data_IF_174139173835
#
_entry.id   IF_174139173835
#
_cell.length_a   1.000
_cell.length_b   1.000
_cell.length_c   1.000
_cell.angle_alpha   90.00
_cell.angle_beta   90.00
_cell.angle_gamma   90.00
#
_symmetry.space_group_name_H-M   'P 1'
#
loop_
_entity.id
_entity.type
_entity.pdbx_description
1 polymer ?
#
# COMPACT_ATOMS: atom_id res chain seq x y z
N UNK A 1 -15.37 12.11 6.85
CA UNK A 1 -15.64 11.27 5.59
C UNK A 1 -14.93 11.67 4.22
N UNK A 2 -14.28 10.96 3.38
CA UNK A 2 -13.21 11.38 2.78
C UNK A 2 -13.28 10.31 1.44
N UNK A 3 -13.59 10.88 -0.25
CA UNK A 3 -13.20 9.92 -0.76
C UNK A 3 -11.92 9.18 -1.36
N UNK A 4 -11.16 8.34 -1.91
CA UNK A 4 -10.26 7.78 -1.74
C UNK A 4 -10.48 7.10 -3.48
N UNK A 5 -9.49 7.25 -4.58
CA UNK A 5 -9.27 6.46 -5.34
C UNK A 5 -8.63 5.49 -5.73
N UNK A 6 -8.53 4.09 -5.55
CA UNK A 6 -7.45 2.98 -5.44
C UNK A 6 -7.72 2.40 -6.56
N UNK A 7 -6.66 2.13 -7.31
CA UNK A 7 -5.75 1.47 -8.12
C UNK A 7 -5.08 0.63 -7.90
N UNK A 8 -5.36 -0.79 -8.31
CA UNK A 8 -4.67 -2.14 -7.99
C UNK A 8 -5.58 -3.34 -8.25
N UNK A 9 -5.03 -4.49 -7.91
CA UNK A 9 -5.43 -5.78 -8.28
C UNK A 9 -6.59 -6.21 -7.97
N UNK A 10 -7.25 -6.85 -8.45
CA UNK A 10 -8.98 -7.22 -7.40
C UNK A 10 -8.81 -9.11 -7.37
N UNK A 11 -9.24 -9.57 -6.55
CA UNK A 11 -9.12 -11.22 -6.81
C UNK A 11 -10.42 -11.40 -5.95
N UNK A 12 -11.29 -12.40 -7.16
CA UNK A 12 -12.72 -12.96 -6.34
C UNK A 12 -12.41 -13.72 -5.13
N UNK A 13 -11.40 -14.51 -4.57
CA UNK A 13 -11.31 -15.26 -3.75
C UNK A 13 -9.35 -14.52 -3.27
N UNK A 14 -9.11 -13.78 -1.57
CA UNK A 14 -8.67 -13.92 -1.00
C UNK A 14 -8.74 -12.32 -0.62
N UNK A 15 -7.63 -11.89 -0.47
CA UNK A 15 -7.14 -10.06 0.59
C UNK A 15 -6.51 -9.70 -0.16
N UNK A 16 -6.39 -9.46 -0.77
CA UNK A 16 -5.17 -8.33 -2.16
C UNK A 16 -5.54 -7.62 -2.61
N UNK A 17 -4.47 -6.46 -2.64
CA UNK A 17 -4.94 -5.33 -3.58
C UNK A 17 -6.11 -4.82 -3.48
N UNK A 18 -7.51 -4.25 -4.42
CA UNK A 18 -8.92 -3.82 -4.04
C UNK A 18 -9.51 -4.43 -3.12
N UNK A 19 -9.60 -6.11 -2.75
CA UNK A 19 -10.01 -6.78 -1.89
C UNK A 19 -9.46 -6.92 -0.34
N UNK A 20 -8.35 -6.01 -0.27
CA UNK A 20 -7.86 -5.58 1.22
C UNK A 20 -8.25 -4.20 1.14
N UNK A 21 -8.12 -3.34 0.21
CA UNK A 21 -7.49 -1.59 0.47
C UNK A 21 -9.18 -1.11 0.86
N UNK A 22 -9.76 -1.64 -0.13
CA UNK A 22 -11.71 -1.38 -0.14
C UNK A 22 -12.66 -1.44 1.25
N UNK A 23 -12.43 -2.56 1.76
CA UNK A 23 -12.97 -2.85 3.06
C UNK A 23 -12.45 -2.58 4.71
N UNK A 24 -10.99 -2.54 3.89
CA UNK A 24 -10.18 -1.54 5.29
C UNK A 24 -10.47 0.25 5.16
N UNK A 25 -10.61 0.35 4.14
CA UNK A 25 -10.98 2.50 3.84
C UNK A 25 -12.60 2.48 4.56
N UNK A 26 -13.07 1.67 4.01
CA UNK A 26 -15.08 1.50 4.41
C UNK A 26 -14.89 1.54 5.92
N UNK A 27 -14.37 0.58 6.46
CA UNK A 27 -14.12 0.48 7.93
C UNK A 27 -13.52 1.37 8.89
N UNK A 28 -13.23 2.51 7.89
CA UNK A 28 -12.50 3.53 8.60
C UNK A 28 -13.36 5.03 8.24
N UNK A 29 -14.74 4.28 7.67
CA UNK A 29 -15.51 5.30 7.00
C UNK A 29 -15.49 6.47 6.11
N UNK A 30 -14.77 6.01 4.71
CA UNK A 30 -13.92 6.39 4.15
C UNK A 30 -15.12 5.52 2.56
N UNK A 31 -15.06 6.25 1.59
CA UNK A 31 -15.72 6.32 0.14
C UNK A 31 -14.49 5.65 -0.77
N UNK A 32 -14.48 4.59 -1.56
CA UNK A 32 -13.77 4.61 -2.49
C UNK A 32 -14.70 4.49 -3.85
N UNK A 33 -13.31 5.10 -5.07
CA UNK A 33 -13.59 4.60 -6.04
C UNK A 33 -12.45 3.56 -6.39
N UNK A 34 -13.11 2.37 -6.49
CA UNK A 34 -12.05 1.25 -6.98
C UNK A 34 -11.86 0.98 -8.50
N UNK A 35 -10.80 1.14 -8.54
CA UNK A 35 -10.00 0.54 -10.32
C UNK A 35 -9.39 -0.47 -10.54
N UNK A 36 -9.92 -1.75 -10.78
CA UNK A 36 -8.82 -3.13 -10.97
C UNK A 36 -8.46 -2.70 -12.07
N UNK A 37 -6.96 -3.22 -12.00
CA UNK A 37 -6.07 -3.09 -13.10
C UNK A 37 -6.02 -4.86 -13.95
N UNK A 38 -6.12 -5.45 -12.76
CA UNK A 38 -6.72 -7.17 -13.21
C UNK A 38 -7.64 -7.49 -12.16
N UNK A 39 -8.02 -8.91 -13.05
CA UNK A 39 -9.32 -9.32 -12.16
C UNK A 39 -9.08 -10.76 -12.38
N UNK A 40 -8.71 -11.16 -11.11
CA UNK A 40 -7.95 -12.72 -10.98
C UNK A 40 -9.08 -13.33 -10.18
N UNK A 41 -9.16 -14.76 -10.16
CA UNK A 41 -9.74 -15.62 -9.11
C UNK A 41 -9.50 -15.82 -7.81
N UNK A 42 -8.00 -15.67 -7.92
CA UNK A 42 -7.22 -15.52 -6.78
C UNK A 42 -6.04 -15.23 -7.20
N UNK A 43 -5.08 -14.76 -5.17
CA UNK A 43 -3.85 -14.67 -5.61
C UNK A 43 -2.62 -15.40 -6.62
N UNK A 44 -2.18 -15.08 -7.45
CA UNK A 44 -1.18 -15.99 -8.22
C UNK A 44 -0.52 -17.17 -7.55
N UNK A 45 0.14 -16.80 -6.47
CA UNK A 45 0.72 -17.80 -5.04
C UNK A 45 0.13 -19.28 -5.55
N UNK A 46 -1.16 -19.17 -5.59
CA UNK A 46 -1.62 -20.27 -5.87
C UNK A 46 -1.65 -21.74 -7.09
N UNK A 47 -1.45 -23.23 -6.37
CA UNK A 47 -1.25 -23.96 -8.02
C UNK A 47 -2.07 -23.11 -9.51
N UNK A 48 -3.21 -22.68 -9.17
CA UNK A 48 -4.38 -22.35 -10.09
C UNK A 48 -4.89 -21.08 -10.17
N UNK A 49 -4.68 -20.25 -10.98
CA UNK A 49 -5.47 -19.25 -11.41
C UNK A 49 -6.11 -18.81 -12.53
N UNK A 50 -6.76 -17.81 -12.41
CA UNK A 50 -7.95 -17.51 -13.88
C UNK A 50 -8.32 -16.24 -13.77
N UNK A 51 -7.60 -15.39 -14.70
CA UNK A 51 -8.72 -13.98 -14.70
C UNK A 51 -8.18 -13.25 -16.21
N UNK A 52 -7.92 -11.89 -15.54
CA UNK A 52 -7.59 -10.90 -17.04
C UNK A 52 -6.98 -9.71 -16.45
N UNK A 53 -5.98 -9.55 -16.84
CA UNK A 53 -5.22 -7.94 -17.29
C UNK A 53 -6.67 -6.68 -17.72
N UNK A 54 -7.00 -5.94 -17.24
CA UNK A 54 -7.68 -4.97 -17.41
C UNK A 54 -6.80 -3.92 -18.54
N UNK A 55 -7.34 -3.72 -19.77
CA UNK A 55 -6.57 -2.85 -20.20
C UNK A 55 -6.37 -1.32 -19.74
N UNK A 56 -4.74 -1.04 -20.04
CA UNK A 56 -4.50 0.45 -19.51
C UNK A 56 -5.52 1.51 -19.70
N UNK A 57 -5.43 1.54 -21.86
CA UNK A 57 -6.46 2.29 -22.19
C UNK A 57 -8.43 2.16 -21.63
N UNK A 58 -8.71 1.23 -21.03
CA UNK A 58 -9.72 0.91 -20.67
C UNK A 58 -10.08 1.34 -19.18
N UNK A 59 -8.77 1.92 -18.30
CA UNK A 59 -8.73 2.24 -17.53
C UNK A 59 -9.13 3.95 -17.52
N UNK A 60 -8.31 4.19 -18.34
CA UNK A 60 -8.26 5.51 -19.12
C UNK A 60 -9.13 6.20 -19.42
N UNK A 61 -10.35 5.38 -20.63
CA UNK A 61 -11.77 5.80 -20.54
C UNK A 61 -12.74 5.60 -19.12
N UNK A 62 -12.39 5.03 -18.08
CA UNK A 62 -13.31 5.09 -17.00
C UNK A 62 -12.98 5.88 -16.52
N UNK A 63 -11.41 6.32 -16.51
CA UNK A 63 -11.13 7.98 -15.62
C UNK A 63 -11.82 8.92 -16.50
N UNK A 64 -11.71 9.22 -17.83
CA UNK A 64 -12.53 10.04 -18.77
C UNK A 64 -13.78 10.02 -18.08
N UNK A 65 -14.81 8.91 -18.03
CA UNK A 65 -16.25 9.54 -17.77
C UNK A 65 -16.29 10.16 -16.33
N UNK A 66 -15.32 9.26 -15.05
CA UNK A 66 -15.42 9.63 -13.74
C UNK A 66 -15.06 11.59 -13.86
N UNK A 67 -14.18 12.08 -14.12
CA UNK A 67 -13.83 12.84 -14.68
C UNK A 67 -15.08 14.02 -15.21
N UNK A 68 -15.61 13.14 -15.85
CA UNK A 68 -16.98 13.96 -16.76
C UNK A 68 -18.06 14.35 -16.37
N UNK A 69 -18.22 13.62 -15.49
CA UNK A 69 -19.13 12.93 -13.97
C UNK A 69 -18.62 14.14 -12.98
N UNK A 70 -18.28 14.82 -13.10
CA UNK A 70 -17.07 15.46 -11.75
C UNK A 70 -17.01 14.67 -10.21
N UNK A 71 -17.08 12.91 -10.95
CA UNK A 71 -16.51 12.59 -8.87
C UNK A 71 -15.01 12.65 -8.87
N UNK A 72 -14.08 13.01 -9.36
CA UNK A 72 -13.01 13.30 -9.36
C UNK A 72 -12.50 14.42 -8.14
N UNK A 73 -12.85 15.12 -8.64
CA UNK A 73 -13.50 16.77 -7.33
C UNK A 73 -13.29 16.75 -5.74
N UNK A 74 -13.87 15.87 -5.58
CA UNK A 74 -13.76 15.59 -4.13
C UNK A 74 -13.07 14.47 -3.32
N UNK A 75 -12.07 13.85 -4.72
CA UNK A 75 -11.29 12.93 -4.12
C UNK A 75 -10.41 13.42 -3.31
N UNK A 76 -10.25 13.15 -1.63
CA UNK A 76 -9.17 13.53 -0.96
C UNK A 76 -7.43 12.75 -1.34
N UNK A 77 -7.82 11.55 -1.79
CA UNK A 77 -6.50 10.59 -2.00
C UNK A 77 -6.42 9.63 -3.01
N UNK A 78 -5.54 9.60 -3.67
CA UNK A 78 -5.36 8.23 -4.52
C UNK A 78 -4.39 7.47 -3.82
N UNK A 79 -4.29 5.88 -3.96
CA UNK A 79 -3.65 5.25 -3.56
C UNK A 79 -3.75 4.06 -5.12
N UNK A 80 -2.60 3.66 -5.54
CA UNK A 80 -2.13 2.83 -6.20
C UNK A 80 -1.07 1.79 -5.92
N UNK A 81 -1.20 0.29 -6.26
CA UNK A 81 -0.86 -1.03 -5.86
C UNK A 81 -0.39 -1.25 -7.13
N UNK A 82 -0.58 -2.67 -6.74
CA UNK A 82 -0.10 -4.03 -8.10
C UNK A 82 -0.78 -2.93 -9.38
N UNK A 83 0.39 -2.81 -10.53
CA UNK A 83 0.43 -1.94 -11.58
C UNK A 83 1.20 -3.48 -13.09
N UNK A 84 0.31 -4.14 -13.31
CA UNK A 84 1.40 -5.08 -14.36
C UNK A 84 2.19 -4.52 -15.31
N UNK A 85 1.92 -3.40 -15.76
CA UNK A 85 2.97 -2.59 -17.29
C UNK A 85 3.35 -1.09 -16.71
N UNK A 86 4.05 -0.89 -17.77
CA UNK A 86 4.72 0.64 -17.46
C UNK A 86 3.23 1.38 -18.15
N UNK A 87 2.41 1.00 -19.14
CA UNK A 87 1.25 1.56 -19.42
C UNK A 87 0.13 1.89 -18.50
N UNK A 88 0.04 1.13 -17.41
CA UNK A 88 -0.85 1.10 -15.98
C UNK A 88 -0.12 1.73 -15.46
N UNK A 89 1.26 2.12 -14.89
CA UNK A 89 1.75 3.49 -14.14
C UNK A 89 1.98 4.56 -14.50
N UNK A 90 2.21 4.71 -16.21
CA UNK A 90 1.04 6.10 -16.75
C UNK A 90 0.10 6.01 -16.75
N UNK A 91 -0.78 5.53 -16.71
CA UNK A 91 -2.32 5.86 -16.44
C UNK A 91 -2.58 6.23 -15.16
N UNK A 92 -1.86 5.23 -13.79
CA UNK A 92 -2.18 5.85 -12.07
C UNK A 92 -1.30 7.17 -12.62
N UNK A 93 -0.69 7.54 -13.14
CA UNK A 93 0.16 8.75 -13.42
C UNK A 93 -1.16 9.99 -13.29
N UNK A 94 -1.69 9.75 -14.50
CA UNK A 94 -3.13 10.55 -14.92
C UNK A 94 -3.59 10.59 -14.06
N UNK A 95 -4.32 9.80 -13.25
CA UNK A 95 -4.92 9.80 -12.44
C UNK A 95 -4.83 10.51 -11.24
N UNK A 96 -3.51 10.61 -10.54
CA UNK A 96 -2.95 10.78 -9.58
C UNK A 96 -2.89 12.74 -10.53
N UNK A 97 -2.74 12.98 -11.39
CA UNK A 97 -2.84 14.27 -12.09
C UNK A 97 -3.70 15.14 -12.09
N UNK A 98 -5.08 14.30 -12.51
CA UNK A 98 -6.45 14.65 -12.72
C UNK A 98 -6.82 15.00 -11.25
N UNK A 99 -7.15 13.92 -10.24
CA UNK A 99 -7.39 14.44 -9.50
C UNK A 99 -7.22 15.59 -8.57
N UNK A 100 -5.61 15.80 -8.72
CA UNK A 100 -5.05 16.93 -7.92
C UNK A 100 -5.09 18.41 -8.68
N UNK A 101 -5.83 18.31 -9.89
CA UNK A 101 -6.40 19.29 -11.10
C UNK A 101 -6.99 19.52 -10.09
N UNK A 102 -8.14 19.00 -9.80
CA UNK A 102 -9.62 19.02 -9.45
C UNK A 102 -9.44 19.40 -8.00
N UNK A 103 -8.61 18.50 -6.97
CA UNK A 103 -8.29 19.19 -5.68
C UNK A 103 -6.83 18.91 -5.30
N UNK A 104 -6.38 20.15 -5.39
CA UNK A 104 -4.64 20.09 -5.39
C UNK A 104 -4.14 19.87 -4.16
N UNK A 105 -5.05 19.51 -2.81
CA UNK A 105 -4.64 19.04 -1.74
C UNK A 105 -4.92 17.13 -1.86
N UNK A 106 -4.99 16.84 -2.16
CA UNK A 106 -5.09 15.51 -2.54
C UNK A 106 -3.75 14.76 -2.40
N UNK A 107 -3.77 13.68 -1.68
CA UNK A 107 -2.60 12.86 -1.55
C UNK A 107 -2.33 11.89 -2.14
N UNK A 108 -1.10 11.58 -2.74
CA UNK A 108 -1.28 10.73 -3.36
C UNK A 108 -0.25 9.58 -2.50
N UNK A 109 -0.31 7.88 -2.48
CA UNK A 109 0.06 6.90 -2.27
C UNK A 109 0.68 6.44 -2.89
N UNK A 110 1.80 5.87 -2.90
CA UNK A 110 2.21 4.97 -3.93
C UNK A 110 2.65 3.68 -3.60
N UNK A 111 2.00 2.46 -3.03
CA UNK A 111 2.08 1.29 -2.51
C UNK A 111 3.06 0.70 -3.75
N UNK A 112 4.55 0.52 -4.12
CA UNK A 112 5.32 -0.27 -5.41
C UNK A 112 4.81 -1.38 -5.76
N UNK A 113 4.68 -2.63 -4.95
CA UNK A 113 4.31 -3.88 -5.35
C UNK A 113 4.77 -4.45 -6.39
N UNK A 114 5.67 -4.42 -6.59
CA UNK A 114 6.79 -5.09 -7.51
C UNK A 114 7.49 -5.97 -7.60
N UNK A 115 7.95 -6.18 -6.49
CA UNK A 115 9.17 -7.43 -5.83
C UNK A 115 8.62 -7.74 -4.47
N UNK A 116 9.50 -9.11 -3.53
CA UNK A 116 9.78 -9.04 -2.19
C UNK A 116 10.70 -10.34 -2.12
N UNK A 117 11.00 -10.22 -0.48
CA UNK A 117 11.93 -11.86 -0.52
C UNK A 117 11.05 -12.70 -0.46
N UNK A 118 12.07 -14.23 -0.70
CA UNK A 118 12.85 -13.98 -1.69
C UNK A 118 12.82 -13.95 -2.59
N UNK A 119 11.45 -14.00 -3.28
CA UNK A 119 10.94 -14.03 -4.71
C UNK A 119 11.57 -13.06 -6.30
N UNK A 120 12.23 -12.39 -5.57
CA UNK A 120 12.81 -10.42 -6.05
C UNK A 120 11.62 -10.45 -7.16
N UNK A 121 12.02 -9.42 -7.97
CA UNK A 121 11.06 -9.04 -8.33
C UNK A 121 9.69 -10.08 -9.10
N UNK A 122 8.49 -9.68 -9.25
CA UNK A 122 7.28 -10.33 -9.51
C UNK A 122 6.73 -9.94 -10.97
N UNK A 123 7.34 -8.17 -10.84
CA UNK A 123 7.02 -7.52 -12.09
C UNK A 123 8.20 -7.56 -13.28
N UNK A 124 7.96 -6.81 -14.54
CA UNK A 124 9.00 -6.22 -15.13
C UNK A 124 10.13 -5.35 -14.83
N UNK A 125 11.15 -5.22 -14.94
CA UNK A 125 12.14 -4.71 -14.03
C UNK A 125 11.95 -2.98 -15.16
N UNK A 126 11.25 -2.86 -16.03
CA UNK A 126 10.58 -1.64 -17.22
C UNK A 126 9.17 -1.23 -16.37
N UNK A 127 8.69 -2.02 -15.62
CA UNK A 127 7.68 -1.94 -14.91
C UNK A 127 7.50 -1.04 -13.67
N UNK A 128 8.77 -1.72 -12.62
CA UNK A 128 9.35 -1.31 -11.61
C UNK A 128 9.93 -0.10 -11.83
N UNK A 129 10.38 -0.02 -12.80
CA UNK A 129 11.29 1.70 -13.30
C UNK A 129 10.61 2.54 -13.73
N UNK A 130 8.81 2.17 -14.15
CA UNK A 130 7.98 2.95 -14.80
C UNK A 130 7.54 3.45 -13.39
N UNK A 131 7.15 2.53 -12.25
CA UNK A 131 6.75 3.49 -10.94
C UNK A 131 7.75 4.05 -10.17
N UNK A 132 9.58 3.92 -9.92
CA UNK A 132 10.56 4.87 -9.65
C UNK A 132 10.30 5.70 -10.10
N UNK A 133 10.15 5.99 -11.32
CA UNK A 133 10.41 7.07 -12.19
C UNK A 133 9.29 8.36 -12.67
N UNK A 134 7.94 7.21 -12.77
CA UNK A 134 6.96 8.39 -13.22
C UNK A 134 5.68 8.10 -11.85
N UNK A 135 6.03 7.49 -10.90
CA UNK A 135 4.80 7.55 -9.73
C UNK A 135 5.47 8.47 -8.17
N UNK A 136 6.85 7.44 -8.39
CA UNK A 136 7.61 8.13 -6.62
C UNK A 136 7.59 9.59 -7.07
N UNK A 137 8.15 10.41 -7.77
CA UNK A 137 8.33 11.90 -7.59
C UNK A 137 6.90 12.44 -7.16
N UNK A 138 5.48 12.06 -7.55
CA UNK A 138 4.11 12.63 -7.41
C UNK A 138 4.20 12.23 -6.18
N UNK A 139 4.53 11.18 -5.38
CA UNK A 139 3.95 10.42 -4.16
C UNK A 139 4.04 11.71 -2.83
N UNK A 140 3.15 12.01 -1.86
CA UNK A 140 2.97 12.33 -1.05
C UNK A 140 2.93 11.33 0.62
N UNK A 141 3.73 9.69 0.13
CA UNK A 141 3.41 8.83 0.70
C UNK A 141 4.29 7.61 -0.42
N UNK A 142 5.34 6.86 0.08
CA UNK A 142 6.10 5.85 -0.48
C UNK A 142 5.17 4.94 0.60
N UNK A 143 4.87 3.31 0.30
CA UNK A 143 4.72 2.26 1.14
C UNK A 143 5.38 1.05 1.05
N UNK A 144 6.99 0.82 0.28
CA UNK A 144 7.53 0.16 0.24
C UNK A 144 7.59 -0.93 1.11
N UNK A 145 8.53 -2.46 0.43
CA UNK A 145 8.57 -3.49 1.60
C UNK A 145 10.06 -3.22 2.11
N UNK A 146 10.36 -4.60 2.38
CA UNK A 146 12.31 -4.19 2.95
C UNK A 146 12.73 -4.17 1.02
N UNK A 147 12.64 -5.41 -0.03
CA UNK A 147 13.19 -5.90 -0.86
C UNK A 147 12.46 -4.66 -2.03
N UNK A 148 11.75 -3.97 -1.85
CA UNK A 148 11.43 -3.14 -2.98
C UNK A 148 12.09 -1.39 -2.01
N UNK A 149 12.24 -1.16 -0.99
CA UNK A 149 12.72 -0.12 -0.79
C UNK A 149 14.55 -0.06 -0.84
N UNK A 150 14.94 -1.39 -1.20
CA UNK A 150 16.55 -1.66 -1.19
C UNK A 150 16.75 -1.39 -2.91
N UNK A 151 15.44 -1.75 -3.71
CA UNK A 151 15.78 -1.70 -5.16
C UNK A 151 15.61 -0.26 -5.33
N UNK A 152 14.45 0.55 -5.14
CA UNK A 152 14.48 2.25 -5.37
C UNK A 152 15.48 3.03 -5.06
N UNK A 153 16.16 2.45 -3.86
CA UNK A 153 17.25 3.45 -3.63
C UNK A 153 18.13 2.74 -4.22
N UNK A 154 18.79 1.65 -4.20
CA UNK A 154 19.77 1.41 -4.78
C UNK A 154 20.96 1.13 -3.74
N UNK A 155 20.34 1.19 -2.88
CA UNK A 155 21.19 0.30 -1.19
C UNK A 155 21.06 -0.40 -0.36
N UNK A 156 21.62 -1.04 0.02
CA UNK A 156 20.87 -2.42 0.99
C UNK A 156 20.31 -1.83 2.09
N UNK A 157 19.15 -2.68 2.62
CA UNK A 157 18.30 -2.20 3.78
C UNK A 157 18.61 -3.86 4.29
N UNK A 158 18.70 -4.07 5.68
CA UNK A 158 18.61 -5.02 6.37
C UNK A 158 18.19 -4.76 7.92
N UNK A 159 18.45 -3.36 8.63
CA UNK A 159 18.02 -3.20 9.53
C UNK A 159 16.78 -1.46 9.47
N UNK A 160 16.29 -0.73 10.77
CA UNK A 160 15.88 -0.10 10.41
C UNK A 160 16.60 1.18 10.67
N UNK A 161 17.98 1.11 11.32
CA UNK A 161 18.80 2.62 10.24
C UNK A 161 18.75 2.58 8.95
N UNK A 162 19.41 1.26 8.74
CA UNK A 162 19.38 1.51 6.73
C UNK A 162 18.34 1.97 5.69
N UNK A 163 17.19 1.36 6.45
CA UNK A 163 15.73 1.58 5.83
C UNK A 163 15.71 3.38 5.90
N UNK A 164 16.03 3.88 6.98
CA UNK A 164 15.88 5.43 7.85
C UNK A 164 16.31 5.79 6.59
N UNK A 165 17.59 5.72 6.28
CA UNK A 165 19.10 6.19 5.09
C UNK A 165 18.10 5.70 3.58
N UNK A 166 18.18 4.46 3.40
CA UNK A 166 17.32 4.49 1.73
C UNK A 166 16.28 5.20 2.05
N UNK A 167 14.84 5.48 2.81
CA UNK A 167 13.86 6.07 2.56
C UNK A 167 14.09 7.61 2.27
N UNK A 168 15.21 7.60 2.79
CA UNK A 168 15.92 9.71 3.00
C UNK A 168 16.53 9.62 1.14
N UNK A 169 16.53 9.11 1.06
CA UNK A 169 17.62 8.74 -0.57
C UNK A 169 16.45 8.79 -1.98
N UNK A 170 15.07 8.34 -1.47
CA UNK A 170 13.88 8.49 -2.62
C UNK A 170 13.43 10.04 -2.64
N UNK A 171 13.49 10.99 -1.64
CA UNK A 171 13.25 12.05 -1.76
C UNK A 171 11.49 12.02 -1.41
N UNK A 172 11.00 11.37 -1.36
CA UNK A 172 9.71 11.43 -0.72
C UNK A 172 9.28 11.54 -0.11
N UNK A 173 8.39 12.79 0.35
CA UNK A 173 7.84 13.89 1.79
C UNK A 173 7.60 12.45 3.22
N UNK A 174 7.08 11.40 2.68
CA UNK A 174 6.79 10.52 3.86
C UNK A 174 7.10 9.23 3.09
N UNK A 175 7.87 8.14 3.77
CA UNK A 175 7.95 6.68 3.53
C UNK A 175 7.50 5.73 4.05
N UNK A 176 6.76 4.89 3.97
CA UNK A 176 6.61 3.68 5.38
C UNK A 176 7.00 2.52 4.79
N UNK A 177 8.22 2.56 5.28
CA UNK A 177 9.07 1.11 4.85
C UNK A 177 8.38 -0.26 5.76
N UNK A 178 8.07 -0.71 5.49
CA UNK A 178 7.41 -2.36 5.63
C UNK A 178 8.06 -3.75 5.33
N UNK A 179 7.98 -4.23 6.91
CA UNK A 179 8.74 -6.07 6.78
C UNK A 179 10.52 -6.11 6.54
N UNK A 180 11.06 -4.50 7.80
CA UNK A 180 12.04 -4.69 7.89
C UNK A 180 12.93 -5.44 9.27
N UNK A 181 13.65 -6.42 8.67
CA UNK A 181 14.73 -6.93 9.63
C UNK A 181 14.65 -6.21 11.41
N UNK A 182 14.36 -6.77 12.35
CA UNK A 182 15.39 -6.36 13.52
C UNK A 182 15.20 -7.71 14.28
N UNK A 183 16.13 -6.91 15.19
CA UNK A 183 16.33 -7.66 16.06
C UNK A 183 15.33 -8.49 17.31
N UNK A 184 15.89 -9.73 18.05
CA UNK A 184 14.43 -10.30 18.68
C UNK A 184 13.49 -11.60 17.66
N UNK A 185 13.76 -11.52 16.41
CA UNK A 185 12.77 -11.88 15.40
C UNK A 185 11.51 -11.44 15.17
N UNK A 186 11.60 -10.07 14.98
CA UNK A 186 10.58 -8.81 14.83
C UNK A 186 11.00 -8.44 13.82
N UNK A 187 9.95 -7.82 12.83
CA UNK A 187 9.73 -6.78 11.85
C UNK A 187 9.71 -5.42 12.05
N UNK A 188 10.21 -4.30 11.49
CA UNK A 188 10.05 -3.20 11.98
C UNK A 188 9.39 -2.66 10.57
N UNK A 189 7.90 -1.71 11.07
CA UNK A 189 7.54 -0.81 10.13
C UNK A 189 8.35 0.58 10.49
N UNK A 190 8.83 1.23 9.51
CA UNK A 190 9.54 2.49 9.30
C UNK A 190 9.17 3.98 9.33
N UNK A 191 8.50 4.79 9.65
CA UNK A 191 7.92 5.68 8.65
C UNK A 191 9.05 6.76 9.33
N UNK A 192 9.42 7.60 7.98
CA UNK A 192 10.55 7.98 7.52
C UNK A 192 9.22 9.72 7.49
N UNK A 193 9.66 10.61 7.88
CA UNK A 193 9.06 12.27 7.22
C UNK A 193 9.70 12.90 7.99
N UNK A 194 10.07 14.23 6.75
CA UNK A 194 10.97 15.37 7.42
C UNK A 194 12.41 14.90 7.76
N UNK A 195 12.88 15.28 8.80
CA UNK A 195 13.96 14.83 9.55
C UNK A 195 14.13 13.65 10.53
N UNK A 196 12.65 13.50 10.47
CA UNK A 196 12.15 11.96 11.66
C UNK A 196 11.83 11.02 11.51
N UNK A 197 12.20 9.87 12.09
CA UNK A 197 11.93 8.33 11.51
C UNK A 197 11.66 7.68 12.77
N UNK A 198 10.38 7.10 12.94
CA UNK A 198 9.80 6.33 13.65
C UNK A 198 9.48 4.85 13.50
N UNK A 199 9.55 3.84 14.67
CA UNK A 199 9.51 2.48 14.51
C UNK A 199 8.48 1.96 14.84
N UNK A 200 7.59 1.11 14.47
CA UNK A 200 6.60 -0.23 14.84
C UNK A 200 7.06 -1.03 14.80
N UNK A 201 7.03 -2.24 15.96
CA UNK A 201 8.12 -3.53 15.86
C UNK A 201 6.97 -4.24 16.03
N UNK A 202 6.18 -5.23 15.01
CA UNK A 202 5.77 -6.76 15.00
C UNK A 202 6.67 -7.91 15.29
N UNK A 203 5.82 -8.96 15.57
CA UNK A 203 6.74 -10.38 15.92
C UNK A 203 6.85 -11.29 14.20
N UNK A 204 8.03 -11.69 13.79
CA UNK A 204 7.79 -12.12 12.72
C UNK A 204 7.15 -13.79 12.80
N UNK A 205 6.62 -13.68 12.18
CA UNK A 205 6.00 -14.90 12.12
C UNK A 205 6.73 -15.98 10.44
N UNK A 206 6.75 -17.48 11.04
CA UNK A 206 6.99 -18.08 9.78
C UNK A 206 6.07 -17.93 8.69
N UNK A 207 4.89 -17.51 8.48
CA UNK A 207 3.98 -17.58 6.80
C UNK A 207 3.29 -16.24 7.54
N UNK A 208 3.44 -15.24 6.96
CA UNK A 208 2.60 -14.17 6.92
C UNK A 208 1.50 -14.57 5.77
N UNK A 209 0.14 -14.18 5.59
CA UNK A 209 -0.71 -14.20 4.79
C UNK A 209 -0.73 -13.23 3.45
N UNK A 210 -1.32 -13.49 2.64
CA UNK A 210 -1.33 -12.23 1.51
C UNK A 210 -2.00 -11.23 2.00
N UNK A 211 -1.93 -10.11 1.30
CA UNK A 211 -2.35 -9.20 1.63
C UNK A 211 -2.19 -7.95 2.64
N UNK A 212 -0.80 -8.20 3.29
CA UNK A 212 -0.89 -7.22 4.63
C UNK A 212 -0.29 -6.15 4.30
N UNK A 213 0.67 -6.26 3.33
CA UNK A 213 1.12 -4.41 2.26
C UNK A 213 0.14 -4.01 2.27
N UNK A 214 -0.94 -4.04 1.26
CA UNK A 214 -2.14 -3.75 1.25
C UNK A 214 -3.35 -3.04 2.01
N UNK A 215 -3.35 -3.77 3.11
CA UNK A 215 -4.09 -3.78 4.53
C UNK A 215 -3.42 -2.81 5.28
N UNK A 216 -2.12 -2.55 5.37
CA UNK A 216 -1.08 -1.38 6.21
C UNK A 216 -1.42 -0.40 5.35
N UNK A 217 -0.97 -0.10 4.08
CA UNK A 217 -1.24 1.16 3.40
C UNK A 217 -2.36 1.31 3.49
N UNK A 218 -3.57 1.10 3.28
CA UNK A 218 -4.61 0.84 3.39
C UNK A 218 -5.22 1.88 4.55
N UNK A 219 -4.90 1.36 6.28
CA UNK A 219 -5.43 1.47 7.30
C UNK A 219 -4.26 2.69 7.44
N UNK A 220 -3.14 3.07 7.11
CA UNK A 220 -2.52 4.08 7.49
C UNK A 220 -3.45 5.16 6.84
N UNK A 221 -3.23 5.24 5.21
CA UNK A 221 -3.82 6.35 4.63
C UNK A 221 -5.41 6.47 5.17
N UNK A 222 -6.27 5.88 5.45
CA UNK A 222 -7.55 6.38 6.36
C UNK A 222 -7.43 6.85 7.70
N UNK A 223 -6.66 6.14 8.28
CA UNK A 223 -5.91 7.01 9.49
C UNK A 223 -5.67 8.81 9.68
N UNK A 224 -4.42 8.82 8.36
CA UNK A 224 -4.22 9.94 7.99
C UNK A 224 -5.23 10.65 7.84
N UNK A 225 -6.34 10.27 6.77
CA UNK A 225 -7.61 11.16 6.24
C UNK A 225 -8.80 11.48 7.85
N UNK A 226 -8.12 10.81 8.55
CA UNK A 226 -9.27 11.12 9.72
C UNK A 226 -8.21 11.61 11.01
N UNK A 227 -7.49 12.62 10.16
CA UNK A 227 -6.56 13.44 10.97
C UNK A 227 -5.83 12.97 12.22
N UNK A 228 -5.55 11.75 12.48
CA UNK A 228 -4.40 10.90 13.00
C UNK A 228 -3.20 11.52 12.80
N UNK A 229 -2.47 11.87 14.03
CA UNK A 229 -1.21 12.04 13.88
C UNK A 229 -0.04 10.83 12.95
N UNK A 230 0.74 11.40 12.48
CA UNK A 230 1.86 9.81 11.43
C UNK A 230 2.30 8.85 12.26
N UNK A 231 2.79 9.24 13.48
CA UNK A 231 3.05 7.93 14.52
C UNK A 231 1.91 7.54 15.19
N UNK A 232 0.85 8.00 15.71
CA UNK A 232 -0.47 7.22 15.81
C UNK A 232 -1.35 6.28 14.50
N UNK A 233 -1.27 6.84 13.21
CA UNK A 233 -1.66 6.30 12.18
C UNK A 233 -0.92 5.01 11.72
N UNK A 234 0.32 4.59 12.40
CA UNK A 234 1.30 4.62 12.15
C UNK A 234 0.98 2.72 12.72
N UNK A 235 0.89 3.21 14.28
CA UNK A 235 0.81 2.67 15.85
C UNK A 235 -0.26 1.64 15.52
N UNK A 236 -1.32 2.30 14.89
CA UNK A 236 -2.87 1.41 14.88
C UNK A 236 -2.44 1.14 13.34
N UNK A 237 -2.26 0.98 12.74
CA UNK A 237 -2.47 0.48 11.24
C UNK A 237 -1.60 -0.89 11.41
N UNK A 238 -0.56 -0.24 12.23
CA UNK A 238 0.39 -1.77 12.60
C UNK A 238 -0.12 -2.76 13.50
N UNK A 239 -0.49 -2.46 14.11
CA UNK A 239 -1.64 -2.98 15.53
C UNK A 239 -2.84 -3.73 14.59
N UNK A 240 -3.46 -3.29 13.82
CA UNK A 240 -4.35 -3.60 12.89
C UNK A 240 -4.06 -5.09 12.26
N UNK A 241 -3.23 -4.54 11.35
CA UNK A 241 -2.20 -5.74 10.83
C UNK A 241 -1.45 -7.01 11.27
N UNK A 242 -0.97 -6.63 12.63
CA UNK A 242 -0.48 -7.74 13.73
C UNK A 242 -1.64 -8.66 14.31
N UNK A 243 -2.78 -8.10 14.77
CA UNK A 243 -4.05 -8.69 14.87
C UNK A 243 -4.39 -9.18 14.16
N UNK A 244 -4.49 -9.06 12.55
CA UNK A 244 -5.09 -9.87 11.72
C UNK A 244 -4.48 -11.01 10.87
N UNK A 245 -3.02 -11.10 11.26
CA UNK A 245 -2.06 -12.40 10.92
C UNK A 245 -1.80 -12.90 12.16
N UNK A 246 -2.16 -12.57 13.97
CA UNK A 246 -2.08 -13.12 14.46
C UNK A 246 -3.42 -14.16 14.65
N UNK A 247 -4.55 -13.77 13.73
CA UNK A 247 -5.95 -14.58 14.33
C UNK A 247 -5.52 -15.03 12.76
N UNK A 248 -5.02 -15.54 12.16
CA UNK A 248 -5.04 -15.93 10.52
C UNK A 248 -4.92 -17.58 10.78
N UNK A 249 -4.34 -17.91 12.03
CA UNK A 249 -4.57 -19.86 11.91
C UNK A 249 -3.74 -20.20 11.06
N UNK A 250 -2.46 -19.62 10.20
CA UNK A 250 -1.62 -20.31 9.29
C UNK A 250 -2.21 -20.26 7.85
N UNK A 251 -3.25 -19.56 7.60
CA UNK A 251 -4.32 -19.80 6.54
C UNK A 251 -2.84 -18.92 5.39
N UNK A 252 -3.40 -18.93 3.60
CA UNK A 252 -2.67 -18.23 2.99
C UNK A 252 -3.42 -17.25 2.80
N UNK A 253 -4.85 -16.61 3.06
CA UNK A 253 -5.30 -15.47 2.77
C UNK A 253 -5.76 -14.49 4.47
N UNK A 254 -5.46 -13.28 4.26
CA UNK A 254 -6.23 -12.42 5.61
C UNK A 254 -7.51 -12.75 5.93
N UNK A 255 -8.12 -13.41 7.30
CA UNK A 255 -9.49 -13.06 7.59
C UNK A 255 -9.79 -11.94 7.57
N UNK A 256 -10.19 -10.76 6.90
CA UNK A 256 -10.50 -9.62 7.14
C UNK A 256 -11.83 -9.65 8.01
N UNK A 257 -13.02 -10.26 7.47
CA UNK A 257 -14.16 -10.28 7.50
C UNK A 257 -14.16 -10.78 9.32
N UNK A 258 -13.38 -11.48 9.44
CA UNK A 258 -13.11 -12.04 11.00
C UNK A 258 -11.98 -11.12 11.84
N UNK A 259 -11.48 -10.58 11.03
CA UNK A 259 -11.05 -9.20 12.17
C UNK A 259 -11.02 -7.85 11.82
N UNK A 260 -12.33 -7.80 11.15
CA UNK A 260 -12.28 -5.64 11.36
C UNK A 260 -12.70 -5.58 12.50
N UNK A 261 -13.53 -6.12 13.68
CA UNK A 261 -13.61 -6.28 14.66
C UNK A 261 -12.13 -5.61 15.75
N UNK A 262 -11.67 -6.75 15.42
CA UNK A 262 -10.16 -6.84 16.10
C UNK A 262 -9.46 -5.16 16.03
N UNK A 263 -9.96 -4.59 14.65
CA UNK A 263 -9.13 -3.58 14.39
C UNK A 263 -9.65 -2.37 15.23
N UNK A 264 -10.35 -2.17 16.40
CA UNK A 264 -11.10 -1.30 16.81
C UNK A 264 -10.46 -1.48 18.46
N UNK A 265 -10.29 -2.93 18.78
CA UNK A 265 -9.74 -3.18 19.70
C UNK A 265 -8.06 -3.86 20.00
N UNK A 266 -7.55 -3.73 19.29
CA UNK A 266 -6.07 -3.43 18.61
C UNK A 266 -5.41 -2.83 19.88
N UNK A 267 -4.38 -3.05 20.32
CA UNK A 267 -3.42 -2.40 21.22
C UNK A 267 -2.51 -1.68 20.47
N UNK A 268 -2.77 -0.62 20.68
CA UNK A 268 -1.68 0.09 19.98
C UNK A 268 -0.32 0.41 20.27
N UNK A 269 0.68 -0.06 19.65
CA UNK A 269 1.67 -0.96 19.29
C UNK A 269 2.85 0.89 19.37
N UNK A 270 3.93 0.40 20.70
CA UNK A 270 4.58 1.66 20.56
C UNK A 270 5.53 2.13 19.61
N UNK A 271 5.41 3.46 19.44
CA UNK A 271 6.78 3.79 18.52
C UNK A 271 8.17 4.35 18.68
N UNK A 272 9.13 4.21 18.75
CA UNK A 272 10.53 4.58 18.75
C UNK A 272 11.36 5.37 17.90
N UNK A 273 12.13 6.13 17.96
CA UNK A 273 12.93 6.84 17.42
C UNK A 273 14.05 5.63 16.73
N UNK A 274 14.21 5.68 15.25
CA UNK A 274 14.76 5.29 15.00
C UNK A 274 16.50 6.19 14.50
#
# INVERSE_FOLDING_TARGET
MARVLAISSYVAFGSVGLAAIVPALHWLGHEVIALPTVVLSNHPGYPRFAGETIPAAQIGAMLDAMEANGWLADTAAVISGYLPSPAHAAGARSAVERVRRANPDALYVCDPVFGDEPEGLYLSEATAAAIRDELLPLASLATPNCFELAWLAGLPVGDPPEARQAAWALGVPSVLATSIPASDNRLANVLVQNDEAVACYVRRREKAPHGTGDLLAAMYLGRRLNGETPANALSAAASAVDASVAANMGRDELPLAATGALWASARALPTTQV
#
